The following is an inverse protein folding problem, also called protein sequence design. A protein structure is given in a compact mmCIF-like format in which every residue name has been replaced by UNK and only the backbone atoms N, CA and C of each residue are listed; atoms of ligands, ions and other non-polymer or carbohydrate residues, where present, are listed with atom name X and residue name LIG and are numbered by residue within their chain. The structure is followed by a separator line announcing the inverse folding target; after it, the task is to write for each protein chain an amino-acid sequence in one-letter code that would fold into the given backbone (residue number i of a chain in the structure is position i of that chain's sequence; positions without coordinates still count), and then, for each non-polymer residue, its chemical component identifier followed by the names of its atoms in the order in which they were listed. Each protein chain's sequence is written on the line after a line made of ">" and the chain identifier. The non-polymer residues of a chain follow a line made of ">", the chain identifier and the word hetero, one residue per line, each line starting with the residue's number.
data_IF_129308334779
#
_entry.id   IF_129308334779
#
_cell.length_a   1.000
_cell.length_b   1.000
_cell.length_c   1.000
_cell.angle_alpha   90.00
_cell.angle_beta   90.00
_cell.angle_gamma   90.00
#
_symmetry.space_group_name_H-M   'P 1'
#
loop_
_entity.id
_entity.type
_entity.pdbx_description
1 polymer ?
#
# COMPACT_ATOMS: atom_id res chain seq x y z
N UNK A 1 2.36 -17.11 1.95
CA UNK A 1 2.64 -17.58 0.38
C UNK A 1 3.86 -16.89 0.48
N UNK A 2 5.07 -16.61 1.07
CA UNK A 2 6.45 -16.08 0.86
C UNK A 2 6.88 -16.68 0.80
N UNK A 3 7.34 -18.06 1.10
CA UNK A 3 8.39 -18.91 1.15
C UNK A 3 9.02 -19.25 0.21
N UNK A 4 8.51 -19.10 -1.27
CA UNK A 4 9.31 -19.12 -2.02
C UNK A 4 10.01 -17.58 -3.17
N UNK A 5 10.30 -17.01 -1.99
CA UNK A 5 10.50 -15.37 -2.19
C UNK A 5 12.06 -15.42 -2.41
N UNK A 6 12.67 -14.21 -3.06
CA UNK A 6 13.73 -14.25 -3.06
C UNK A 6 14.55 -14.28 -2.21
N UNK A 7 15.75 -14.79 -1.60
CA UNK A 7 16.18 -14.79 -0.86
C UNK A 7 17.64 -14.04 -0.78
N UNK A 8 18.06 -13.83 -1.87
CA UNK A 8 19.31 -13.23 -2.48
C UNK A 8 18.89 -12.32 -3.93
N UNK A 9 18.90 -10.96 -3.67
CA UNK A 9 18.68 -10.02 -4.87
C UNK A 9 19.72 -10.29 -6.09
N UNK A 10 20.60 -10.40 -5.57
CA UNK A 10 21.69 -11.32 -6.46
C UNK A 10 21.22 -12.37 -7.47
N UNK A 11 20.85 -13.29 -6.79
CA UNK A 11 20.55 -14.42 -7.52
C UNK A 11 19.41 -14.09 -8.62
N UNK A 12 19.29 -13.16 -9.08
CA UNK A 12 18.03 -12.59 -10.00
C UNK A 12 18.37 -11.45 -10.77
N UNK A 13 19.48 -11.17 -11.03
CA UNK A 13 20.38 -9.80 -11.96
C UNK A 13 20.09 -10.49 -13.13
N UNK A 14 20.21 -11.65 -13.39
CA UNK A 14 20.20 -12.05 -14.83
C UNK A 14 18.41 -11.52 -15.64
N UNK A 15 17.63 -12.04 -14.32
CA UNK A 15 16.68 -11.68 -14.74
C UNK A 15 16.18 -10.12 -14.57
N UNK A 16 16.47 -9.18 -13.57
CA UNK A 16 16.19 -7.86 -13.54
C UNK A 16 16.90 -7.50 -14.57
N UNK A 17 17.99 -7.61 -15.36
CA UNK A 17 18.81 -7.26 -16.62
C UNK A 17 17.45 -7.37 -17.54
N UNK A 18 16.87 -8.63 -17.88
CA UNK A 18 16.01 -8.84 -19.02
C UNK A 18 14.23 -8.15 -18.54
N UNK A 19 14.63 -7.88 -17.45
CA UNK A 19 13.18 -6.90 -17.38
C UNK A 19 13.83 -5.58 -17.68
N UNK A 20 14.43 -4.96 -17.35
CA UNK A 20 14.89 -3.54 -17.86
C UNK A 20 15.03 -3.77 -19.05
N UNK A 21 15.61 -4.79 -20.04
CA UNK A 21 16.00 -4.64 -21.65
C UNK A 21 14.19 -4.54 -22.15
N UNK A 22 13.12 -5.49 -21.26
CA UNK A 22 11.71 -5.80 -21.98
C UNK A 22 11.10 -4.39 -21.32
N UNK A 23 11.41 -3.08 -20.73
CA UNK A 23 10.27 -2.14 -20.35
C UNK A 23 9.52 -2.62 -18.78
N UNK A 24 10.11 -3.90 -18.64
CA UNK A 24 9.04 -4.72 -17.40
C UNK A 24 9.28 -4.53 -16.16
N UNK A 25 8.07 -3.59 -15.32
CA UNK A 25 8.57 -3.29 -14.36
C UNK A 25 8.37 -4.20 -13.23
N UNK A 26 9.52 -3.71 -12.29
CA UNK A 26 9.62 -4.50 -11.14
C UNK A 26 8.71 -4.21 -9.70
N UNK A 27 7.86 -5.06 -9.20
CA UNK A 27 7.09 -4.96 -8.15
C UNK A 27 7.63 -5.54 -7.15
N UNK A 28 8.17 -4.23 -5.93
CA UNK A 28 8.62 -4.98 -4.72
C UNK A 28 8.01 -4.70 -3.69
N UNK A 29 7.75 -5.89 -3.24
CA UNK A 29 7.69 -6.09 -1.29
C UNK A 29 8.41 -5.35 -0.64
N UNK A 30 8.93 -4.19 0.00
CA UNK A 30 10.29 -3.87 0.38
C UNK A 30 10.65 -4.14 1.81
N UNK A 31 10.66 -5.53 2.53
CA UNK A 31 11.31 -5.97 3.79
C UNK A 31 11.91 -6.63 3.84
N UNK A 32 13.25 -6.44 4.47
CA UNK A 32 14.04 -7.83 4.70
C UNK A 32 13.52 -8.73 5.28
N UNK A 33 13.71 -10.12 5.72
CA UNK A 33 13.21 -10.80 6.48
C UNK A 33 14.06 -11.63 7.75
N UNK A 34 14.89 -11.19 7.50
CA UNK A 34 16.33 -11.54 8.60
C UNK A 34 15.55 -11.59 10.10
N UNK A 35 15.77 -12.45 11.14
CA UNK A 35 15.19 -12.58 12.09
C UNK A 35 15.56 -11.85 13.27
N UNK A 36 16.99 -10.60 13.02
CA UNK A 36 17.12 -10.45 14.50
C UNK A 36 16.91 -8.63 13.65
N UNK A 37 16.03 -8.36 12.28
CA UNK A 37 15.98 -6.89 12.07
C UNK A 37 14.28 -7.00 12.70
N UNK A 38 14.34 -6.08 13.92
CA UNK A 38 12.91 -5.48 14.03
C UNK A 38 11.99 -5.20 13.09
N UNK A 39 10.73 -5.99 12.82
CA UNK A 39 9.44 -5.74 12.10
C UNK A 39 9.16 -4.22 11.34
N UNK A 40 9.69 -3.18 12.72
CA UNK A 40 8.98 -1.95 12.25
C UNK A 40 10.33 -1.34 11.26
N UNK A 41 11.83 -1.55 11.80
CA UNK A 41 12.33 -1.18 10.72
C UNK A 41 13.10 -2.04 9.55
N UNK A 42 11.87 -2.92 9.46
CA UNK A 42 12.36 -4.06 7.86
C UNK A 42 12.41 -2.73 6.45
N UNK A 43 11.37 -2.56 6.20
CA UNK A 43 11.39 -1.61 5.29
C UNK A 43 12.43 -0.47 5.14
N UNK A 44 12.72 0.20 6.07
CA UNK A 44 14.26 1.35 5.95
C UNK A 44 15.57 0.40 5.60
N UNK A 45 15.74 -1.12 6.30
CA UNK A 45 16.97 -1.30 6.36
C UNK A 45 16.62 -2.51 4.80
N UNK A 46 15.88 -2.27 3.93
CA UNK A 46 15.18 -3.16 2.54
C UNK A 46 16.18 -1.82 1.71
N UNK A 47 15.22 -0.62 2.17
CA UNK A 47 16.12 0.47 1.28
C UNK A 47 17.49 0.50 1.02
N UNK A 48 18.24 0.27 2.90
CA UNK A 48 19.76 0.52 2.54
C UNK A 48 20.85 -0.21 2.07
N UNK A 49 19.87 -1.92 2.28
CA UNK A 49 20.95 -2.94 1.96
C UNK A 49 20.73 -3.46 0.81
N UNK A 50 19.68 -3.01 0.27
CA UNK A 50 19.09 -3.86 -1.50
C UNK A 50 18.66 -2.77 -2.70
N UNK A 51 17.68 -1.98 -1.69
CA UNK A 51 16.64 -1.10 -3.05
C UNK A 51 17.70 0.16 -3.59
N UNK A 52 18.58 0.19 -2.71
CA UNK A 52 19.26 1.34 -3.18
C UNK A 52 20.54 1.29 -4.09
N UNK A 53 20.96 0.25 -3.99
CA UNK A 53 22.18 -0.65 -5.11
C UNK A 53 21.24 -1.29 -6.07
N UNK A 54 20.16 -2.06 -6.20
CA UNK A 54 19.58 -2.33 -7.88
C UNK A 54 18.96 -1.28 -8.28
N UNK A 55 18.37 -0.09 -7.55
CA UNK A 55 18.65 1.02 -8.39
C UNK A 55 19.95 1.57 -9.23
N UNK A 56 20.97 1.73 -8.71
CA UNK A 56 21.87 2.01 -8.96
C UNK A 56 22.71 1.10 -10.42
N UNK A 57 22.49 -0.37 -10.11
CA UNK A 57 22.95 -1.48 -11.36
C UNK A 57 21.59 -1.35 -12.15
N UNK A 58 20.69 -0.85 -12.04
CA UNK A 58 19.64 -1.00 -13.24
C UNK A 58 18.84 0.65 -12.88
N UNK A 59 19.56 1.63 -13.60
CA UNK A 59 19.05 3.13 -13.77
C UNK A 59 17.86 2.93 -15.10
N UNK A 60 17.46 2.44 -15.89
CA UNK A 60 16.63 2.24 -16.85
C UNK A 60 15.10 1.38 -16.09
N UNK A 61 15.90 0.28 -15.19
CA UNK A 61 14.59 -0.09 -14.89
C UNK A 61 13.92 0.08 -14.42
N UNK A 62 12.43 0.54 -14.40
CA UNK A 62 10.98 0.91 -13.50
C UNK A 62 11.03 -0.12 -12.86
N UNK A 63 10.54 0.89 -11.42
CA UNK A 63 10.36 -0.03 -9.92
C UNK A 63 9.40 0.75 -9.39
N UNK A 64 8.58 -0.53 -8.69
CA UNK A 64 6.89 0.51 -8.01
C UNK A 64 7.64 -0.09 -6.81
N UNK A 65 8.11 0.00 -5.57
CA UNK A 65 8.09 0.38 -4.47
C UNK A 65 6.36 -0.19 -3.41
N UNK A 66 5.93 -1.43 -3.54
CA UNK A 66 4.79 -1.34 -3.15
C UNK A 66 4.09 -1.34 -1.80
N UNK A 67 3.06 -0.73 -1.53
CA UNK A 67 2.19 -0.40 0.01
C UNK A 67 3.42 0.08 0.77
N UNK A 68 4.10 1.39 0.66
CA UNK A 68 5.22 1.86 1.64
C UNK A 68 4.50 2.39 2.62
N UNK A 69 5.23 2.17 3.74
CA UNK A 69 4.78 2.27 5.12
C UNK A 69 5.64 3.40 5.93
N UNK A 70 6.52 4.10 5.40
CA UNK A 70 7.70 4.64 6.21
C UNK A 70 7.77 5.80 5.44
N UNK A 71 8.26 7.21 6.51
CA UNK A 71 9.04 8.70 5.93
C UNK A 71 9.78 7.72 4.98
N UNK A 72 10.60 6.96 5.41
CA UNK A 72 12.37 6.70 4.64
C UNK A 72 11.90 6.04 3.17
N UNK A 73 10.40 5.49 3.36
CA UNK A 73 10.17 4.94 1.41
C UNK A 73 9.81 5.95 1.10
N UNK A 74 9.44 7.04 1.87
CA UNK A 74 8.81 8.40 0.52
C UNK A 74 9.49 9.28 0.55
N UNK A 75 10.73 9.40 1.55
CA UNK A 75 11.82 10.69 1.07
C UNK A 75 12.72 9.55 0.21
N UNK A 76 13.15 8.40 -0.27
CA UNK A 76 13.90 7.73 -1.27
C UNK A 76 12.93 7.89 -2.39
N UNK A 77 11.64 7.22 -2.75
CA UNK A 77 11.09 7.46 -4.06
C UNK A 77 11.13 8.82 -4.30
N UNK A 78 10.87 9.98 -3.10
CA UNK A 78 11.43 11.41 -3.93
C UNK A 78 12.16 11.52 -4.45
N UNK A 79 13.48 11.24 -3.94
CA UNK A 79 15.16 11.36 -4.43
C UNK A 79 15.24 10.69 -5.73
N UNK A 80 14.56 9.56 -5.77
CA UNK A 80 14.96 8.95 -6.79
C UNK A 80 14.58 9.29 -8.06
N UNK A 81 15.11 8.44 -9.11
CA UNK A 81 14.35 9.12 -10.63
C UNK A 81 13.37 8.88 -10.69
N UNK A 82 12.49 9.16 -12.16
CA UNK A 82 11.60 9.30 -12.47
C UNK A 82 11.14 7.72 -12.81
N UNK A 83 12.25 6.34 -12.57
CA UNK A 83 11.64 5.40 -12.87
C UNK A 83 10.70 4.57 -11.58
N UNK A 84 11.30 5.44 -10.79
CA UNK A 84 10.76 4.95 -9.41
C UNK A 84 9.34 5.41 -8.88
N UNK A 85 8.33 4.53 -8.55
CA UNK A 85 7.22 5.34 -8.39
C UNK A 85 6.83 4.29 -6.97
N UNK A 86 5.48 4.41 -6.27
CA UNK A 86 5.40 3.51 -5.01
C UNK A 86 4.01 3.70 -5.13
N UNK A 87 3.28 2.49 -4.22
CA UNK A 87 1.94 2.05 -4.01
C UNK A 87 1.74 2.49 -3.07
N UNK A 88 0.20 3.45 -2.41
CA UNK A 88 -0.04 3.67 -0.95
C UNK A 88 -1.52 3.24 -0.84
N UNK A 89 -1.49 2.30 0.36
CA UNK A 89 -2.86 1.49 0.63
C UNK A 89 -3.42 2.62 1.52
N UNK A 90 -4.86 2.46 1.55
CA UNK A 90 -6.02 3.31 2.44
C UNK A 90 -6.05 3.11 4.21
N UNK A 91 -5.71 1.96 4.24
CA UNK A 91 -5.05 1.40 5.36
C UNK A 91 -3.84 2.07 6.42
N UNK A 92 -2.79 2.14 5.53
CA UNK A 92 -1.92 2.85 6.20
C UNK A 92 -1.90 4.28 6.13
N UNK A 93 -2.77 4.85 5.11
CA UNK A 93 -3.27 6.32 5.32
C UNK A 93 -3.99 6.60 6.35
N UNK A 94 -5.11 5.54 6.97
CA UNK A 94 -6.18 5.89 8.04
C UNK A 94 -5.89 5.38 9.33
N UNK A 95 -4.47 4.60 9.58
CA UNK A 95 -4.44 4.15 10.43
C UNK A 95 -2.69 3.76 11.19
N UNK A 96 -2.60 3.64 11.95
CA UNK A 96 -1.38 3.19 12.19
C UNK A 96 -1.47 2.30 13.57
N UNK A 97 -0.53 2.03 14.04
CA UNK A 97 0.03 0.89 15.34
C UNK A 97 -0.73 0.80 16.55
N UNK A 98 -1.24 2.37 16.96
CA UNK A 98 -1.76 2.42 17.73
C UNK A 98 -3.52 1.96 17.18
N UNK A 99 -4.01 2.30 16.64
CA UNK A 99 -5.44 1.47 16.01
C UNK A 99 -5.43 0.12 15.71
N UNK A 100 -4.11 -0.84 15.40
CA UNK A 100 -3.85 -2.00 15.98
C UNK A 100 -3.60 -2.56 17.45
N UNK A 101 -2.88 -1.42 18.37
CA UNK A 101 -2.67 -2.46 19.68
C UNK A 101 -3.37 -2.00 20.55
N UNK A 102 -3.37 -0.56 20.89
CA UNK A 102 -4.26 0.03 21.92
C UNK A 102 -5.89 -0.12 22.30
N UNK A 103 -5.75 -0.43 23.72
CA UNK A 103 -7.04 -1.30 24.06
C UNK A 103 -6.97 -2.44 23.71
N UNK A 104 -6.09 -3.15 23.56
CA UNK A 104 -6.26 -4.58 23.05
C UNK A 104 -6.20 -4.89 21.26
N UNK A 105 -5.04 -6.09 21.29
CA UNK A 105 -4.80 -6.21 20.02
C UNK A 105 -5.92 -6.40 18.65
N UNK A 106 -6.24 -5.92 17.64
CA UNK A 106 -6.95 -6.00 16.73
C UNK A 106 -6.43 -6.36 15.51
N UNK A 107 -6.45 -8.34 15.05
CA UNK A 107 -5.80 -8.96 14.00
C UNK A 107 -6.35 -8.46 12.94
N UNK A 108 -7.33 -7.86 12.74
CA UNK A 108 -8.06 -7.05 11.73
C UNK A 108 -6.98 -5.58 10.64
N UNK A 109 -6.66 -5.20 11.85
CA UNK A 109 -5.38 -4.25 11.12
C UNK A 109 -3.84 -4.58 11.66
N UNK A 110 -3.64 -6.58 11.22
CA UNK A 110 -2.32 -6.56 11.28
C UNK A 110 -2.32 -6.88 9.61
N UNK A 111 -1.29 -6.41 9.04
CA UNK A 111 -1.18 -6.23 7.53
C UNK A 111 0.79 -6.64 7.67
N UNK A 112 1.51 -6.66 6.47
CA UNK A 112 2.91 -6.46 6.31
C UNK A 112 3.30 -5.43 4.72
N UNK A 113 3.58 -4.54 4.66
CA UNK A 113 4.50 -3.90 5.98
C UNK A 113 3.60 -3.45 7.40
N UNK A 114 4.35 -3.89 7.99
CA UNK A 114 3.50 -3.79 9.49
C UNK A 114 3.08 -2.07 10.02
N UNK A 115 1.49 -1.83 10.42
CA UNK A 115 1.41 -0.34 10.48
C UNK A 115 2.28 0.16 11.40
N UNK A 116 2.96 1.55 10.80
CA UNK A 116 3.99 2.80 11.85
C UNK A 116 3.76 3.11 12.71
N UNK A 117 4.31 4.08 13.04
CA UNK A 117 3.49 5.28 14.02
C UNK A 117 3.35 5.96 13.18
N UNK A 118 2.09 7.62 14.00
CA UNK A 118 1.32 8.37 13.27
C UNK A 118 2.38 9.16 12.97
N UNK A 119 3.55 10.07 13.67
CA UNK A 119 4.74 10.32 13.68
C UNK A 119 6.02 9.73 13.20
N UNK A 120 6.96 9.75 12.50
CA UNK A 120 6.58 10.41 11.00
C UNK A 120 6.03 9.93 10.21
N UNK A 121 5.92 8.55 10.36
CA UNK A 121 5.33 7.75 8.94
C UNK A 121 3.65 7.91 8.70
N UNK A 122 3.16 7.78 9.23
CA UNK A 122 1.57 8.01 8.58
C UNK A 122 1.67 9.58 7.63
N UNK A 123 1.86 10.51 8.45
CA UNK A 123 1.67 11.94 8.02
C UNK A 123 2.37 11.85 6.71
N UNK A 124 3.86 10.66 6.56
CA UNK A 124 4.67 11.21 5.47
C UNK A 124 3.93 10.61 4.22
N UNK A 125 3.17 9.35 4.40
CA UNK A 125 2.28 8.16 3.59
C UNK A 125 1.60 9.69 3.04
N UNK A 126 0.19 10.45 4.42
CA UNK A 126 -0.43 11.45 3.64
C UNK A 126 -0.05 12.52 2.89
N UNK A 127 0.66 13.39 3.21
CA UNK A 127 1.51 14.32 2.36
C UNK A 127 2.02 13.20 1.11
N UNK A 128 2.58 12.47 0.92
CA UNK A 128 2.94 12.12 -0.60
C UNK A 128 1.90 11.48 -1.20
N UNK A 129 0.86 10.78 -0.65
CA UNK A 129 -0.38 10.39 -1.47
C UNK A 129 -1.50 11.37 -1.88
N UNK A 130 -1.56 12.84 -0.94
CA UNK A 130 -1.97 14.26 -1.51
C UNK A 130 -1.05 15.20 -1.96
N UNK A 131 0.71 14.89 -2.52
CA UNK A 131 1.10 15.90 -2.79
C UNK A 131 0.46 16.43 -4.38
N UNK A 132 0.14 15.67 -5.22
CA UNK A 132 0.20 15.42 -6.67
C UNK A 132 1.18 15.34 -7.15
N UNK A 133 2.22 14.51 -6.48
CA UNK A 133 3.16 14.00 -7.54
C UNK A 133 3.21 12.62 -7.78
N UNK A 134 3.39 12.47 -9.75
CA UNK A 134 2.86 11.31 -10.06
C UNK A 134 3.64 9.77 -9.60
N UNK A 135 4.67 10.26 -8.79
CA UNK A 135 5.55 8.94 -8.18
C UNK A 135 4.73 8.35 -7.39
N UNK A 136 3.65 8.57 -6.71
CA UNK A 136 2.78 7.63 -5.86
C UNK A 136 1.28 7.73 -6.11
N UNK A 137 1.00 6.74 -6.71
CA UNK A 137 -0.69 6.00 -7.07
C UNK A 137 -0.98 4.97 -6.14
N UNK A 138 -2.45 4.61 -6.49
CA UNK A 138 -3.50 4.38 -5.81
C UNK A 138 -3.03 2.62 -5.78
N UNK A 139 -2.40 1.75 -4.56
CA UNK A 139 -2.30 0.03 -4.97
C UNK A 139 -3.07 -0.24 -3.13
N UNK A 140 -4.06 -1.08 -3.13
CA UNK A 140 -4.98 -1.41 -2.27
C UNK A 140 -4.30 -2.39 -0.99
N UNK A 141 -3.92 -3.23 -1.81
CA UNK A 141 -3.06 -4.07 -0.99
C UNK A 141 -3.77 -4.93 -0.25
N UNK A 142 -5.04 -4.92 -0.75
CA UNK A 142 -6.37 -5.32 -0.36
C UNK A 142 -6.40 -6.99 -0.47
N UNK A 143 -6.17 -7.90 0.49
CA UNK A 143 -5.70 -9.07 1.15
C UNK A 143 -6.41 -9.55 1.99
N UNK A 144 -7.58 -9.78 1.67
CA UNK A 144 -8.67 -10.80 2.25
C UNK A 144 -8.27 -12.00 2.78
N UNK A 145 -8.63 -12.47 4.05
CA UNK A 145 -8.31 -13.89 4.81
C UNK A 145 -9.69 -13.89 5.13
N UNK A 146 -10.09 -15.55 5.57
CA UNK A 146 -11.21 -16.20 6.49
C UNK A 146 -10.92 -15.30 8.21
N UNK A 147 -12.29 -15.21 8.33
CA UNK A 147 -12.02 -14.50 10.12
C UNK A 147 -11.52 -15.15 11.00
N UNK A 148 -11.77 -16.48 10.71
CA UNK A 148 -10.57 -17.70 11.28
C UNK A 148 -9.35 -17.66 11.44
N UNK A 149 -9.24 -17.09 10.30
CA UNK A 149 -7.34 -17.22 10.32
C UNK A 149 -6.47 -16.43 10.45
N UNK A 150 -7.57 -14.85 10.94
CA UNK A 150 -7.03 -13.46 11.43
C UNK A 150 -7.25 -13.60 12.74
N UNK A 151 -8.17 -14.51 13.59
CA UNK A 151 -8.22 -14.54 14.79
C UNK A 151 -7.96 -16.16 15.51
N UNK A 152 -6.73 -16.14 15.42
CA UNK A 152 -5.81 -17.47 15.43
C UNK A 152 -5.04 -17.46 16.29
N UNK A 153 -4.32 -18.45 16.85
CA UNK A 153 -2.90 -18.32 17.42
C UNK A 153 -2.22 -17.33 16.77
N UNK A 154 -2.16 -17.63 15.24
CA UNK A 154 -0.89 -16.76 14.31
C UNK A 154 -1.79 -16.44 13.30
N UNK A 155 -2.12 -15.08 13.57
CA UNK A 155 -3.45 -14.46 12.40
C UNK A 155 -2.94 -13.89 11.24
N UNK A 156 -3.28 -14.35 10.16
CA UNK A 156 -2.33 -14.31 9.07
C UNK A 156 -2.43 -12.44 8.78
N UNK A 157 -1.39 -11.71 8.42
CA UNK A 157 -1.32 -10.73 7.49
C UNK A 157 -2.07 -10.36 6.47
N UNK A 158 -2.82 -9.40 6.07
CA UNK A 158 -3.75 -8.62 5.44
C UNK A 158 -5.06 -8.14 5.84
N UNK A 159 -5.54 -7.13 4.61
CA UNK A 159 -6.63 -6.21 5.60
C UNK A 159 -7.61 -6.52 3.73
N UNK A 160 -9.01 -6.37 4.49
CA UNK A 160 -9.74 -6.10 3.11
C UNK A 160 -9.96 -4.77 3.03
N UNK A 161 -9.27 -3.90 2.03
CA UNK A 161 -9.89 -2.63 1.80
C UNK A 161 -10.92 -2.59 0.44
N UNK A 162 -10.66 -3.78 -0.32
CA UNK A 162 -11.15 -3.58 -1.64
C UNK A 162 -13.16 -3.45 -1.72
N UNK A 163 -13.87 -3.66 -0.88
CA UNK A 163 -14.93 -3.26 -0.55
C UNK A 163 -15.67 -1.65 -0.51
N UNK A 164 -14.66 -0.44 -0.72
CA UNK A 164 -14.58 0.38 -0.76
C UNK A 164 -13.28 1.53 -0.50
N UNK A 165 -12.89 1.01 -1.40
CA UNK A 165 -11.31 1.52 -1.68
C UNK A 165 -11.29 2.65 -1.77
N UNK A 166 -11.87 3.26 -2.98
CA UNK A 166 -12.02 4.78 -3.46
C UNK A 166 -12.71 5.72 -2.36
N UNK A 167 -13.93 5.10 -1.69
CA UNK A 167 -14.65 6.13 -0.84
C UNK A 167 -13.46 6.28 0.50
N UNK A 168 -12.83 5.25 0.60
CA UNK A 168 -11.49 5.20 2.18
C UNK A 168 -10.35 6.22 1.80
N UNK A 169 -9.91 6.13 0.20
CA UNK A 169 -9.16 7.17 -0.20
C UNK A 169 -9.72 8.48 -0.42
N UNK A 170 -10.93 9.09 -0.86
CA UNK A 170 -11.56 9.93 -0.66
C UNK A 170 -11.93 10.72 0.51
N UNK A 171 -11.60 9.71 1.63
CA UNK A 171 -11.97 9.89 3.20
C UNK A 171 -10.73 10.66 3.53
N UNK A 172 -9.49 10.16 3.24
CA UNK A 172 -8.07 10.32 3.40
C UNK A 172 -7.50 11.94 2.90
N UNK A 173 -8.12 11.52 1.97
CA UNK A 173 -7.40 13.16 0.72
C UNK A 173 -8.71 14.46 1.44
N UNK A 174 -9.98 14.20 1.64
CA UNK A 174 -10.43 15.18 2.32
C UNK A 174 -10.06 15.40 3.81
N UNK A 175 -9.74 14.57 4.70
CA UNK A 175 -8.93 14.91 5.53
C UNK A 175 -7.59 15.53 6.02
N UNK A 176 -7.28 16.14 4.18
CA UNK A 176 -5.71 16.22 4.01
C UNK A 176 -6.22 17.96 3.66
N UNK A 177 -7.60 18.04 2.75
CA UNK A 177 -8.33 19.26 2.00
C UNK A 177 -7.15 19.06 0.94
N UNK A 178 -7.94 17.91 0.40
CA UNK A 178 -6.80 18.06 -1.13
C UNK A 178 -7.65 16.62 -2.03
N UNK A 179 -8.71 16.79 -1.86
CA UNK A 179 -9.68 16.35 -2.86
C UNK A 179 -9.21 16.54 -4.30
N UNK A 180 -9.54 17.85 -4.81
CA UNK A 180 -9.02 17.63 -6.35
C UNK A 180 -7.49 16.94 -6.72
N UNK A 181 -6.80 16.04 -5.67
CA UNK A 181 -6.14 15.64 -5.94
C UNK A 181 -5.80 13.92 -6.40
N UNK A 182 -7.57 14.01 -5.75
CA UNK A 182 -7.55 12.14 -5.58
C UNK A 182 -7.09 11.78 -7.56
N UNK A 183 -8.21 12.04 -8.27
CA UNK A 183 -8.28 11.82 -9.50
C UNK A 183 -6.56 11.18 -10.44
N UNK A 184 -5.83 12.23 -9.94
CA UNK A 184 -4.30 11.86 -10.09
C UNK A 184 -3.63 10.97 -9.41
N UNK A 185 -3.53 10.81 -8.70
CA UNK A 185 -3.64 9.47 -7.64
C UNK A 185 -4.50 8.18 -7.98
N UNK A 186 -5.98 8.15 -8.34
CA UNK A 186 -6.48 7.09 -8.13
C UNK A 186 -6.59 6.46 -9.68
N UNK A 187 -6.27 7.47 -10.81
CA UNK A 187 -6.61 7.21 -12.37
C UNK A 187 -5.71 7.13 -13.19
N UNK A 188 -4.73 8.48 -12.84
CA UNK A 188 -3.75 8.97 -13.85
C UNK A 188 -2.66 8.37 -13.81
N UNK A 189 -1.72 8.51 -12.72
CA UNK A 189 -0.32 8.43 -12.39
C UNK A 189 0.24 7.19 -12.15
N UNK A 190 -0.77 5.85 -12.03
CA UNK A 190 -0.33 4.78 -12.00
C UNK A 190 -0.38 3.92 -13.92
N UNK A 191 -1.62 4.55 -14.87
CA UNK A 191 -1.46 4.41 -16.07
C UNK A 191 -0.67 5.14 -16.67
N UNK A 192 0.40 6.47 -16.59
CA UNK A 192 1.22 6.94 -16.75
C UNK A 192 2.67 6.06 -16.87
N UNK A 193 2.50 5.46 -15.42
CA UNK A 193 3.94 4.98 -14.68
C UNK A 193 4.08 3.35 -15.81
N UNK A 194 2.99 2.88 -15.93
CA UNK A 194 2.72 1.41 -16.42
C UNK A 194 2.73 1.67 -18.01
N UNK A 195 2.21 2.94 -18.77
CA UNK A 195 2.59 3.03 -19.79
C UNK A 195 1.24 2.56 -20.97
N UNK A 196 -0.20 3.02 -20.08
CA UNK A 196 -1.13 2.06 -20.38
C UNK A 196 -1.99 3.46 -20.30
N UNK A 197 -3.43 3.14 -21.80
CA UNK A 197 -4.45 4.28 -21.37
C UNK A 197 -5.19 3.95 -20.23
N UNK A 198 -5.25 6.08 -20.47
CA UNK A 198 -6.20 6.06 -19.50
C UNK A 198 -7.85 5.77 -19.37
N UNK A 199 -8.38 5.56 -18.53
CA UNK A 199 -9.99 4.85 -18.58
C UNK A 199 -10.73 6.05 -19.10
N UNK A 200 -11.75 5.67 -19.48
CA UNK A 200 -12.02 6.97 -20.59
C UNK A 200 -13.70 7.09 -20.09
N UNK A 201 -14.25 6.03 -18.84
CA UNK A 201 -15.28 5.96 -18.14
C UNK A 201 -15.05 7.18 -16.90
N UNK A 202 -16.31 7.23 -15.95
CA UNK A 202 -16.39 8.29 -15.17
C UNK A 202 -16.94 7.67 -13.88
N UNK A 203 -16.40 7.71 -12.72
CA UNK A 203 -17.07 7.36 -11.23
C UNK A 203 -17.61 8.93 -10.65
N UNK A 204 -18.95 8.60 -9.67
CA UNK A 204 -19.35 9.32 -9.07
C UNK A 204 -19.18 9.17 -7.34
N UNK A 205 -18.50 9.87 -6.26
CA UNK A 205 -18.39 9.48 -4.78
C UNK A 205 -19.38 11.17 -4.56
N UNK A 206 -20.14 10.07 -3.61
CA UNK A 206 -21.35 11.48 -2.82
C UNK A 206 -21.02 11.38 -1.72
N UNK A 207 -20.66 12.82 -0.74
CA UNK A 207 -20.07 12.95 0.51
C UNK A 207 -21.83 12.43 1.07
N UNK A 208 -21.88 10.84 1.66
CA UNK A 208 -23.07 10.89 2.27
C UNK A 208 -22.29 10.00 3.16
N UNK A 209 -22.70 9.95 4.58
CA UNK A 209 -22.29 8.58 5.60
C UNK A 209 -23.06 7.34 5.17
N UNK A 210 -22.21 6.31 5.37
CA UNK A 210 -23.25 4.88 5.42
C UNK A 210 -22.31 4.33 6.48
N UNK A 211 -22.45 3.13 7.08
CA UNK A 211 -22.02 2.20 7.78
C UNK A 211 -21.17 0.73 6.97
N UNK A 212 -20.25 0.78 7.21
CA UNK A 212 -19.41 -0.09 6.63
C UNK A 212 -19.93 -1.96 7.48
N UNK A 213 -20.07 -2.52 6.55
CA UNK A 213 -21.03 -3.85 7.28
C UNK A 213 -19.78 -4.94 7.94
N UNK A 214 -20.16 -5.34 9.13
CA UNK A 214 -19.16 -5.91 10.26
C UNK A 214 -18.46 -7.05 9.56
N UNK A 215 -19.22 -7.48 8.33
CA UNK A 215 -18.82 -8.90 7.72
C UNK A 215 -19.13 -8.92 5.99
N UNK A 216 -18.49 -9.55 5.44
CA UNK A 216 -18.96 -10.00 3.95
C UNK A 216 -18.75 -11.63 4.08
N UNK A 217 -19.55 -12.11 3.12
CA UNK A 217 -19.43 -13.70 3.14
C UNK A 217 -17.77 -14.09 2.56
N UNK A 218 -17.26 -14.80 2.86
CA UNK A 218 -15.92 -15.23 1.80
C UNK A 218 -15.84 -16.90 1.58
N UNK A 219 -16.47 -17.35 0.11
CA UNK A 219 -16.43 -18.61 0.58
C UNK A 219 -17.60 -19.55 1.32
N UNK A 220 -16.95 -20.13 2.09
CA UNK A 220 -17.89 -20.97 3.65
C UNK A 220 -17.81 -19.71 4.49
N UNK A 221 -17.12 -19.12 4.61
CA UNK A 221 -16.95 -18.55 6.17
C UNK A 221 -17.02 -16.64 5.66
N UNK A 222 -16.67 -15.97 6.46
CA UNK A 222 -16.59 -14.62 6.59
C UNK A 222 -15.44 -14.09 6.55
N UNK A 223 -15.43 -12.55 6.04
CA UNK A 223 -14.43 -12.11 6.06
C UNK A 223 -14.55 -10.77 6.70
N UNK A 224 -13.52 -10.09 7.56
CA UNK A 224 -13.78 -8.50 8.32
C UNK A 224 -12.96 -7.73 7.83
N UNK A 225 -14.18 -6.80 7.09
CA UNK A 225 -13.75 -5.92 6.05
C UNK A 225 -12.70 -4.52 7.07
N UNK A 226 -11.89 -3.71 6.14
CA UNK A 226 -11.17 -2.65 7.02
C UNK A 226 -12.53 -1.38 7.49
N UNK A 227 -12.56 -1.13 8.95
CA UNK A 227 -13.69 -0.03 8.87
C UNK A 227 -14.74 -0.97 9.55
N UNK A 228 -14.91 -2.28 9.62
CA UNK A 228 -15.83 -3.07 9.75
C UNK A 228 -16.86 -2.33 11.04
N UNK A 229 -18.05 -2.32 10.67
CA UNK A 229 -19.17 -1.45 11.96
C UNK A 229 -19.22 0.21 12.34
N UNK A 230 -18.13 0.83 11.02
CA UNK A 230 -17.82 2.28 11.44
C UNK A 230 -18.59 3.06 10.01
N UNK A 231 -18.77 4.33 10.64
CA UNK A 231 -19.17 5.30 9.75
C UNK A 231 -18.08 5.66 8.86
N UNK A 232 -18.43 5.73 7.23
CA UNK A 232 -17.61 6.36 6.26
C UNK A 232 -18.24 7.51 5.40
N UNK A 233 -17.68 8.36 5.02
CA UNK A 233 -18.32 9.58 5.04
C UNK A 233 -18.56 10.01 3.50
N UNK A 234 -18.01 9.22 2.59
CA UNK A 234 -18.38 8.65 1.20
C UNK A 234 -18.89 7.94 0.33
N UNK A 235 -19.52 8.06 -0.44
CA UNK A 235 -19.82 6.74 -1.22
C UNK A 235 -20.19 6.86 -2.71
N UNK A 236 -19.62 5.74 -3.08
CA UNK A 236 -19.95 5.38 -4.55
C UNK A 236 -20.96 5.16 -5.00
N UNK A 237 -21.59 5.87 -5.63
CA UNK A 237 -22.87 6.10 -6.98
C UNK A 237 -23.43 5.75 -8.29
N UNK A 238 -22.55 5.91 -8.69
CA UNK A 238 -22.12 5.57 -10.24
C UNK A 238 -20.92 5.19 -10.48
#
# INVERSE_FOLDING_TARGET
>A
NSDSGVTDIANIYPALEKMQQLGMPLLVHGEVTDATIDIFDREAVFIERILIQVVQDFPELKIVFEHITTKDAVDFVLSASENIAATITPHHLLANRNDMLVGGIKPHYFCLPILKRENPHQKALLSAATSGNAKFFLGTDSAPHAKTDKESSCGCAGILSAHCAIELYASAFESQNALDKLEGFASIFGADFYGLPHNTETITLKKQDWVVPDSYPFANTTVVPFMAGKTIGWKLVS
#
